data_IF_438416946854
#
_entry.id   IF_438416946854
#
_cell.length_a   1.000
_cell.length_b   1.000
_cell.length_c   1.000
_cell.angle_alpha   90.00
_cell.angle_beta   90.00
_cell.angle_gamma   90.00
#
_symmetry.space_group_name_H-M   'P 1'
#
loop_
_entity.id
_entity.type
_entity.pdbx_description
1 polymer ?
#
# COMPACT_ATOMS: atom_id res chain seq x y z
N UNK A 1 -4.37 -28.32 -2.23
CA UNK A 1 -3.03 -28.09 -3.16
C UNK A 1 -2.93 -26.59 -2.90
N UNK A 2 -1.86 -25.90 -2.19
CA UNK A 2 -1.66 -24.66 -2.14
C UNK A 2 -1.09 -24.21 -3.23
N UNK A 3 -1.55 -23.58 -3.64
CA UNK A 3 -1.04 -22.60 -5.32
C UNK A 3 -0.29 -22.01 -4.63
N UNK A 4 1.27 -22.19 -5.08
CA UNK A 4 1.95 -21.44 -4.78
C UNK A 4 1.78 -20.02 -5.49
N UNK A 5 1.98 -18.94 -4.70
CA UNK A 5 1.34 -17.23 -5.08
C UNK A 5 2.35 -16.71 -6.37
N UNK A 6 3.90 -17.68 -6.60
CA UNK A 6 4.80 -17.36 -7.15
C UNK A 6 4.98 -18.43 -8.61
N UNK A 7 4.21 -19.18 -8.90
CA UNK A 7 3.68 -20.38 -9.89
C UNK A 7 3.86 -19.68 -11.11
N UNK A 8 3.25 -18.66 -11.32
CA UNK A 8 3.26 -17.95 -12.63
C UNK A 8 4.23 -17.20 -12.86
N UNK A 9 5.75 -17.29 -12.30
CA UNK A 9 6.56 -16.08 -12.18
C UNK A 9 8.04 -16.83 -13.01
N UNK A 10 8.60 -16.50 -14.01
CA UNK A 10 9.54 -16.50 -14.63
C UNK A 10 10.81 -17.11 -13.82
N UNK A 11 11.60 -17.76 -14.17
CA UNK A 11 12.69 -18.41 -13.29
C UNK A 11 13.86 -16.88 -12.60
N UNK A 12 13.82 -15.75 -13.83
CA UNK A 12 14.31 -14.98 -13.40
C UNK A 12 13.68 -13.89 -12.54
N UNK A 13 12.93 -13.88 -12.54
CA UNK A 13 11.76 -13.01 -11.56
C UNK A 13 11.93 -13.68 -10.07
N UNK A 14 11.52 -15.06 -9.77
CA UNK A 14 11.70 -15.80 -9.13
C UNK A 14 13.04 -15.64 -7.79
N UNK A 15 14.07 -16.06 -9.06
CA UNK A 15 15.99 -15.03 -8.78
C UNK A 15 15.55 -13.88 -8.17
N UNK A 16 14.92 -12.54 -8.68
CA UNK A 16 14.99 -11.27 -8.33
C UNK A 16 14.24 -11.20 -6.86
N UNK A 17 12.69 -11.99 -6.86
CA UNK A 17 12.61 -12.15 -5.71
C UNK A 17 13.07 -12.24 -4.51
N UNK A 18 13.57 -13.90 -4.70
CA UNK A 18 14.51 -14.57 -3.72
C UNK A 18 15.98 -13.47 -3.15
N UNK A 19 16.84 -12.94 -4.09
CA UNK A 19 17.50 -11.28 -3.91
C UNK A 19 17.10 -10.46 -2.91
N UNK A 20 15.51 -9.93 -3.24
CA UNK A 20 14.91 -8.74 -2.78
C UNK A 20 14.24 -9.34 -1.40
N UNK A 21 14.00 -10.66 -1.04
CA UNK A 21 14.23 -11.06 0.16
C UNK A 21 15.51 -11.06 1.42
N UNK A 22 16.04 -11.16 0.84
CA UNK A 22 17.41 -11.17 1.33
C UNK A 22 18.36 -10.08 1.92
N UNK A 23 18.17 -8.68 0.60
CA UNK A 23 18.44 -7.71 0.80
C UNK A 23 16.91 -6.89 1.60
N UNK A 24 15.82 -7.42 1.48
CA UNK A 24 15.20 -6.27 2.48
C UNK A 24 14.08 -5.25 1.52
N UNK A 25 14.63 -5.20 0.44
CA UNK A 25 14.02 -4.26 -0.74
C UNK A 25 13.68 -4.87 -2.43
N UNK A 26 12.99 -4.44 -2.77
CA UNK A 26 13.01 -5.11 -4.47
C UNK A 26 13.65 -3.95 -5.58
N UNK A 27 14.62 -4.75 -6.42
CA UNK A 27 14.57 -4.07 -7.78
C UNK A 27 14.04 -3.92 -8.54
N UNK A 28 13.11 -3.01 -9.32
CA UNK A 28 11.79 -3.13 -10.11
C UNK A 28 12.51 -1.67 -11.36
N UNK A 29 13.56 -2.29 -11.36
CA UNK A 29 14.33 -1.10 -12.98
C UNK A 29 13.55 -1.30 -13.97
N UNK A 30 13.27 -2.95 -14.44
CA UNK A 30 12.62 -3.73 -15.51
C UNK A 30 11.28 -2.51 -16.27
N UNK A 31 10.77 -2.98 -17.45
CA UNK A 31 9.67 -2.44 -17.93
C UNK A 31 8.38 -3.01 -17.06
N UNK A 32 8.27 -4.46 -17.01
CA UNK A 32 6.97 -5.04 -16.45
C UNK A 32 7.12 -5.78 -14.97
N UNK A 33 7.21 -4.99 -14.13
CA UNK A 33 7.96 -5.42 -12.51
C UNK A 33 6.00 -5.17 -11.69
N UNK A 34 4.96 -5.25 -12.09
CA UNK A 34 3.90 -4.78 -11.55
C UNK A 34 3.92 -6.59 -10.38
N UNK A 35 4.01 -7.29 -11.34
CA UNK A 35 3.81 -8.94 -11.10
C UNK A 35 4.99 -8.79 -9.89
N UNK A 36 6.03 -8.40 -9.70
CA UNK A 36 7.39 -8.58 -8.84
C UNK A 36 6.86 -7.98 -7.42
N UNK A 37 6.50 -6.60 -7.73
CA UNK A 37 5.61 -5.61 -6.40
C UNK A 37 4.90 -5.78 -6.01
N UNK A 38 3.48 -6.69 -6.43
CA UNK A 38 3.05 -7.83 -5.96
C UNK A 38 3.00 -8.69 -4.89
N UNK A 39 4.10 -9.44 -5.49
CA UNK A 39 4.71 -10.54 -5.06
C UNK A 39 5.48 -10.46 -4.17
N UNK A 40 5.94 -9.10 -3.76
CA UNK A 40 6.87 -8.37 -2.54
C UNK A 40 6.19 -8.34 -1.54
N UNK A 41 4.84 -7.28 -2.58
CA UNK A 41 4.45 -6.55 -1.30
C UNK A 41 3.93 -7.35 -0.44
N UNK A 42 2.71 -8.91 -1.12
CA UNK A 42 2.40 -10.08 -0.20
C UNK A 42 3.22 -10.74 0.85
N UNK A 43 4.61 -10.49 0.34
CA UNK A 43 6.14 -11.06 1.11
C UNK A 43 6.02 -10.42 2.68
N UNK A 44 6.67 -8.81 1.94
CA UNK A 44 6.40 -7.89 3.14
C UNK A 44 5.14 -8.03 4.45
N UNK A 45 4.31 -8.16 3.70
CA UNK A 45 2.48 -7.99 4.22
C UNK A 45 2.79 -9.32 5.29
N UNK A 46 3.12 -10.24 5.34
CA UNK A 46 2.91 -11.77 5.68
C UNK A 46 4.30 -11.32 7.23
N UNK A 47 5.29 -11.10 6.67
CA UNK A 47 6.35 -10.52 7.60
C UNK A 47 6.09 -9.14 8.56
N UNK A 48 4.97 -8.48 8.05
CA UNK A 48 5.27 -7.02 8.88
C UNK A 48 6.20 -6.56 9.08
N UNK A 49 6.86 -5.94 7.58
CA UNK A 49 8.26 -5.64 7.64
C UNK A 49 7.55 -4.59 6.37
N UNK A 50 8.30 -3.26 6.61
CA UNK A 50 7.86 -2.04 5.56
C UNK A 50 8.30 -2.50 3.98
N UNK A 51 7.86 -2.20 3.03
CA UNK A 51 7.80 -2.89 1.55
C UNK A 51 8.75 -1.59 1.10
N UNK A 52 10.09 -1.29 0.86
CA UNK A 52 10.92 -0.64 0.06
C UNK A 52 11.31 -1.66 -1.31
N UNK A 53 11.25 -0.60 -2.30
CA UNK A 53 11.70 -0.81 -4.10
C UNK A 53 12.43 0.20 -4.33
N UNK A 54 12.85 0.23 -5.79
CA UNK A 54 13.53 1.13 -6.44
C UNK A 54 13.38 0.93 -7.97
N UNK A 55 12.78 2.03 -8.53
CA UNK A 55 12.88 1.65 -9.81
C UNK A 55 13.68 2.80 -10.97
N UNK A 56 13.66 2.42 -12.04
CA UNK A 56 13.97 3.56 -13.21
C UNK A 56 12.74 4.44 -13.54
N UNK A 57 13.18 5.62 -13.79
CA UNK A 57 12.28 6.99 -13.72
C UNK A 57 11.70 6.92 -15.04
N UNK A 58 12.48 6.66 -16.11
CA UNK A 58 12.43 6.42 -17.41
C UNK A 58 13.39 5.59 -17.94
N UNK A 59 13.07 4.99 -18.85
CA UNK A 59 13.83 4.35 -19.63
C UNK A 59 15.33 4.53 -20.08
N UNK A 60 15.29 5.66 -20.07
CA UNK A 60 16.56 6.10 -20.75
C UNK A 60 17.18 7.75 -19.45
N UNK A 61 16.30 7.25 -18.36
CA UNK A 61 16.42 8.18 -17.18
C UNK A 61 18.01 8.20 -16.64
N UNK A 62 18.87 8.87 -15.91
CA UNK A 62 20.59 9.04 -15.31
C UNK A 62 19.97 8.72 -13.85
N UNK A 63 18.71 9.15 -13.59
CA UNK A 63 17.90 9.12 -12.40
C UNK A 63 17.01 7.95 -12.13
N UNK A 64 16.58 7.25 -10.90
CA UNK A 64 15.80 6.11 -10.67
C UNK A 64 14.81 6.91 -9.29
N UNK A 65 14.14 6.43 -9.00
CA UNK A 65 13.32 6.44 -7.38
C UNK A 65 13.59 5.29 -6.50
N UNK A 66 13.74 5.84 -5.24
CA UNK A 66 13.17 4.56 -3.84
C UNK A 66 11.77 5.13 -3.56
N UNK A 67 10.96 4.22 -3.02
CA UNK A 67 9.88 4.18 -2.19
C UNK A 67 9.94 3.27 -1.48
N UNK A 68 9.75 3.78 -0.26
CA UNK A 68 8.76 3.23 0.92
C UNK A 68 7.30 3.14 1.01
N UNK A 69 6.77 2.28 1.81
CA UNK A 69 5.54 1.46 1.78
C UNK A 69 5.45 0.71 3.52
N UNK A 70 4.67 2.16 4.34
CA UNK A 70 4.81 1.26 5.78
C UNK A 70 3.12 0.38 5.88
N UNK A 71 1.98 0.12 4.98
CA UNK A 71 1.09 -0.29 5.10
C UNK A 71 1.02 -1.77 4.93
N UNK A 72 2.48 -2.58 4.38
CA UNK A 72 2.56 -3.92 4.81
C UNK A 72 2.83 -3.87 6.39
N UNK A 73 2.74 -2.87 7.18
CA UNK A 73 3.25 -3.13 8.48
C UNK A 73 2.11 -2.69 9.28
N UNK A 74 1.54 -3.04 10.66
CA UNK A 74 0.78 -2.29 11.36
C UNK A 74 1.48 -1.10 12.09
N UNK A 75 2.42 -0.55 11.42
CA UNK A 75 2.77 0.79 11.99
C UNK A 75 2.95 1.69 11.38
N UNK A 76 3.30 2.89 11.59
CA UNK A 76 3.78 4.36 11.03
C UNK A 76 4.94 5.11 11.08
N UNK A 77 5.68 5.80 10.45
CA UNK A 77 6.51 6.35 10.79
C UNK A 77 6.23 7.47 11.50
N UNK A 78 7.36 7.42 12.72
CA UNK A 78 7.11 8.82 14.35
C UNK A 78 7.85 9.91 13.68
N UNK A 79 7.60 10.96 14.21
CA UNK A 79 7.72 12.31 13.72
C UNK A 79 9.70 12.15 13.82
N UNK A 80 10.36 11.69 14.13
CA UNK A 80 11.94 11.28 14.36
C UNK A 80 11.82 10.27 12.98
N UNK A 81 11.10 9.41 12.52
CA UNK A 81 11.61 8.49 11.32
C UNK A 81 11.31 9.38 10.51
N UNK A 82 10.36 10.29 10.25
CA UNK A 82 10.39 10.89 8.92
C UNK A 82 11.12 12.07 8.89
N UNK A 83 11.91 12.67 9.89
CA UNK A 83 12.70 13.69 9.87
C UNK A 83 14.26 13.03 9.22
N UNK A 84 14.28 11.58 10.26
CA UNK A 84 15.25 10.87 9.60
C UNK A 84 15.36 10.19 8.22
N UNK A 85 14.28 9.87 7.16
CA UNK A 85 13.55 9.84 5.94
C UNK A 85 14.18 11.03 4.90
N UNK A 86 13.64 12.47 5.42
CA UNK A 86 14.17 13.63 4.78
C UNK A 86 15.42 14.16 5.03
N UNK A 87 15.90 13.24 6.07
CA UNK A 87 17.54 13.89 6.13
C UNK A 87 18.62 12.58 5.12
N UNK A 88 18.02 11.82 4.56
CA UNK A 88 18.76 10.40 3.53
C UNK A 88 19.02 11.77 2.16
N UNK A 89 17.94 12.72 2.11
CA UNK A 89 18.14 13.39 0.82
C UNK A 89 16.51 14.01 0.15
N UNK A 90 16.67 14.73 -0.67
CA UNK A 90 15.14 15.30 -1.49
C UNK A 90 13.81 14.06 -1.21
N UNK A 91 13.48 14.28 -0.13
CA UNK A 91 12.18 13.03 0.04
C UNK A 91 11.03 13.97 0.31
N UNK A 92 9.85 13.45 -0.03
CA UNK A 92 8.47 13.24 0.32
C UNK A 92 7.83 12.06 1.17
N UNK A 93 7.77 12.74 2.42
CA UNK A 93 7.75 11.17 3.44
C UNK A 93 6.50 11.66 4.69
N UNK A 94 6.02 11.02 4.50
CA UNK A 94 4.85 11.15 5.21
C UNK A 94 4.80 10.07 6.02
N UNK A 95 4.13 9.64 7.34
CA UNK A 95 3.62 8.77 8.35
C UNK A 95 3.64 7.01 7.55
N UNK A 96 3.29 6.92 6.58
CA UNK A 96 2.71 5.96 5.86
C UNK A 96 3.59 5.70 4.34
N UNK A 97 4.60 6.41 4.10
CA UNK A 97 5.23 6.41 3.24
C UNK A 97 6.34 7.63 2.56
N UNK A 98 7.36 6.96 2.15
CA UNK A 98 8.36 7.78 1.82
C UNK A 98 8.76 7.84 0.14
N UNK A 99 8.88 8.96 -0.52
CA UNK A 99 9.76 8.88 -2.27
C UNK A 99 10.96 10.20 -2.38
N UNK A 100 11.67 8.79 -2.86
CA UNK A 100 13.20 10.63 -3.50
C UNK A 100 13.01 9.89 -4.82
N UNK A 101 12.66 11.06 -5.79
CA UNK A 101 12.34 11.02 -7.05
C UNK A 101 13.67 11.08 -7.98
N UNK A 102 14.61 11.58 -7.82
CA UNK A 102 15.83 11.94 -8.26
C UNK A 102 17.00 11.71 -7.75
N UNK A 103 16.93 10.06 -7.96
CA UNK A 103 17.91 9.42 -6.64
C UNK A 103 19.53 8.61 -7.70
N UNK A 104 20.11 9.12 -8.31
CA UNK A 104 21.49 8.46 -8.75
C UNK A 104 21.68 7.11 -9.04
N UNK A 105 21.26 6.77 -9.90
CA UNK A 105 21.44 4.84 -10.67
C UNK A 105 22.25 4.52 -9.92
N UNK A 106 23.75 4.61 -9.77
CA UNK A 106 24.74 4.30 -8.96
C UNK A 106 24.63 4.23 -7.96
N UNK A 107 23.90 4.81 -7.15
CA UNK A 107 23.15 4.64 -5.71
C UNK A 107 22.12 4.45 -5.17
N UNK A 108 21.03 3.76 -6.04
CA UNK A 108 19.59 3.49 -5.80
C UNK A 108 19.92 2.08 -4.84
N UNK A 109 20.59 1.35 -4.83
CA UNK A 109 20.67 -0.09 -4.36
C UNK A 109 20.98 0.18 -2.74
N UNK A 110 22.23 1.24 -2.93
CA UNK A 110 22.78 2.06 -1.58
C UNK A 110 22.05 2.26 -0.77
N UNK A 111 20.66 3.16 -1.44
CA UNK A 111 19.77 4.26 -0.96
C UNK A 111 19.00 3.60 -0.41
N UNK A 112 18.27 2.52 -1.20
CA UNK A 112 17.28 1.86 -0.98
C UNK A 112 17.42 0.63 0.14
N UNK A 113 18.52 0.15 0.78
CA UNK A 113 19.42 -0.70 2.04
C UNK A 113 19.54 0.40 3.08
N UNK A 114 19.38 1.87 3.10
CA UNK A 114 19.67 2.68 4.00
C UNK A 114 17.88 3.16 4.70
N UNK A 115 17.43 3.65 3.78
CA UNK A 115 16.07 3.74 3.59
C UNK A 115 15.30 2.37 4.49
N UNK A 116 15.61 0.60 4.13
CA UNK A 116 15.20 -0.26 4.72
C UNK A 116 15.42 -0.48 6.21
N UNK A 117 16.85 -0.05 6.37
CA UNK A 117 17.29 -0.33 8.22
C UNK A 117 16.64 0.68 8.73
N UNK A 118 16.63 2.38 8.06
CA UNK A 118 16.33 3.48 8.88
C UNK A 118 14.59 3.24 9.17
N UNK A 119 14.06 2.42 8.09
CA UNK A 119 12.38 2.29 8.60
C UNK A 119 11.99 0.78 9.51
N UNK A 120 12.93 0.27 9.68
CA UNK A 120 13.39 -1.26 10.87
C UNK A 120 13.87 -0.69 11.79
N UNK A 121 14.29 0.86 12.09
CA UNK A 121 15.01 0.96 13.62
C UNK A 121 14.14 1.30 14.44
N UNK A 122 14.65 0.72 15.54
CA UNK A 122 13.47 1.73 16.88
C UNK A 122 13.77 2.77 17.02
N UNK A 123 12.72 3.55 17.04
CA UNK A 123 12.20 4.59 17.31
C UNK A 123 11.35 5.59 16.18
N UNK A 124 12.34 4.86 15.12
CA UNK A 124 11.99 5.68 13.68
C UNK A 124 10.07 5.31 13.05
N UNK A 125 9.20 4.11 13.95
CA UNK A 125 8.57 3.75 13.86
C UNK A 125 7.44 3.65 15.29
N UNK A 126 6.09 3.59 14.95
CA UNK A 126 5.25 3.51 16.31
C UNK A 126 3.94 2.96 15.92
N UNK A 127 3.31 2.06 16.47
CA UNK A 127 2.04 0.94 15.90
C UNK A 127 1.01 2.41 15.32
N UNK A 128 0.32 1.56 14.53
CA UNK A 128 -0.34 3.04 13.81
C UNK A 128 -1.85 2.37 14.93
N UNK A 129 -1.94 3.52 16.13
CA UNK A 129 -3.08 3.36 16.48
C UNK A 129 -4.39 3.60 16.12
N UNK A 130 -4.52 4.02 14.88
CA UNK A 130 -6.18 4.32 14.31
C UNK A 130 -6.59 2.64 14.24
N UNK A 131 -7.62 2.86 15.74
CA UNK A 131 -8.97 1.65 15.84
C UNK A 131 -9.33 1.90 14.27
N UNK A 132 -9.25 1.19 13.39
CA UNK A 132 -10.08 0.49 12.67
C UNK A 132 -10.95 -0.55 13.00
N UNK A 133 -11.70 -0.86 13.95
CA UNK A 133 -12.84 -1.73 14.58
C UNK A 133 -12.96 -2.39 13.38
N UNK A 134 -12.98 -2.70 12.12
CA UNK A 134 -14.06 -3.47 11.09
C UNK A 134 -14.46 -4.82 11.51
N UNK A 135 -15.53 -4.33 12.06
CA UNK A 135 -16.71 -5.14 12.62
C UNK A 135 -17.07 -6.23 11.25
N UNK A 136 -16.09 -7.51 11.09
CA UNK A 136 -16.68 -8.80 10.14
C UNK A 136 -17.84 -8.86 10.45
N UNK A 137 -18.90 -8.53 11.49
CA UNK A 137 -20.38 -9.07 11.45
C UNK A 137 -21.54 -8.78 10.64
N UNK A 138 -20.77 -7.44 10.51
CA UNK A 138 -22.01 -6.96 9.69
C UNK A 138 -22.21 -6.99 8.17
N UNK A 139 -21.51 -7.75 7.40
CA UNK A 139 -21.70 -8.38 6.09
C UNK A 139 -22.85 -9.78 5.94
N UNK A 140 -22.80 -10.23 6.95
CA UNK A 140 -23.97 -11.43 7.14
C UNK A 140 -25.51 -10.73 7.45
N UNK A 141 -26.21 -10.15 6.20
CA UNK A 141 -27.70 -9.37 6.78
C UNK A 141 -28.52 -8.30 6.15
N UNK A 142 -28.80 -9.24 4.86
CA UNK A 142 -29.99 -8.51 4.24
C UNK A 142 -29.93 -7.92 3.19
N UNK A 143 -29.56 -8.42 1.55
CA UNK A 143 -30.22 -7.78 0.63
C UNK A 143 -31.47 -8.18 0.60
N UNK A 144 -32.61 -7.51 1.36
CA UNK A 144 -34.41 -7.44 0.89
C UNK A 144 -34.29 -6.06 -0.46
N UNK A 145 -34.40 -6.85 -1.28
CA UNK A 145 -35.12 -6.34 -2.36
C UNK A 145 -36.29 -5.66 -1.98
N UNK A 146 -36.43 -4.04 -2.23
CA UNK A 146 -37.86 -3.44 -2.27
C UNK A 146 -38.36 -3.56 -2.99
N UNK A 147 -38.78 -4.44 -3.78
CA UNK A 147 -39.70 -4.12 -5.18
C UNK A 147 -41.13 -3.64 -4.86
N UNK A 148 -41.38 -2.19 -4.91
CA UNK A 148 -42.29 -1.19 -4.82
C UNK A 148 -43.26 -1.22 -6.11
N UNK A 149 -43.76 -2.56 -6.32
CA UNK A 149 -45.13 -2.50 -7.55
C UNK A 149 -46.15 -1.46 -7.15
N UNK A 150 -46.22 -0.98 -8.23
CA UNK A 150 -47.84 0.51 -8.83
C UNK A 150 -48.39 -0.61 -8.83
N UNK A 151 -49.96 -0.77 -8.09
CA UNK A 151 -51.17 -0.81 -8.53
C UNK A 151 -51.96 -0.06 -7.60
N UNK A 152 -52.81 1.21 -7.86
CA UNK A 152 -53.87 1.25 -8.23
C UNK A 152 -54.90 0.69 -7.09
N UNK A 153 -55.39 1.40 -6.08
CA UNK A 153 -57.23 1.90 -6.47
C UNK A 153 -57.67 3.21 -5.06
N UNK A 154 -58.09 4.10 -5.01
CA UNK A 154 -59.24 4.95 -4.79
C UNK A 154 -59.74 5.15 -3.37
N UNK A 155 -59.70 5.69 -2.56
CA UNK A 155 -61.12 6.73 -2.35
C UNK A 155 -61.11 8.05 -1.75
N UNK A 156 -62.13 8.60 -2.07
CA UNK A 156 -62.24 9.96 -2.02
C UNK A 156 -62.31 10.35 -0.49
N UNK A 157 -61.84 11.50 -0.22
CA UNK A 157 -63.02 12.45 0.43
C UNK A 157 -62.13 13.79 1.15
N UNK A 158 -62.14 14.87 0.81
CA UNK A 158 -61.62 16.40 1.58
C UNK A 158 -62.65 16.57 3.16
N UNK A 159 -62.37 17.11 3.99
CA UNK A 159 -63.14 18.58 3.69
C UNK A 159 -62.29 19.65 3.99
N UNK A 160 -62.54 20.65 3.88
CA UNK A 160 -61.85 21.94 4.01
C UNK A 160 -61.46 22.69 5.44
N UNK A 161 -60.56 23.24 5.30
CA UNK A 161 -59.79 24.30 5.96
C UNK A 161 -61.03 25.58 6.40
N UNK A 162 -61.07 26.06 7.61
CA UNK A 162 -61.40 26.99 8.04
C UNK A 162 -60.46 28.28 7.94
N UNK A 163 -60.65 29.13 7.38
CA UNK A 163 -60.01 30.69 7.89
C UNK A 163 -61.12 31.83 7.44
N UNK A 164 -61.19 32.85 8.26
CA UNK A 164 -62.14 34.41 8.36
C UNK A 164 -63.59 34.00 7.86
#
# INVERSE_FOLDING_TARGET
MKRHPEAHLASRERTRLRVARENGYLNARSADNQRLVQAFSLWCWRLKIPMVWLERRTPRSRYGRVKLDMFTTANMLTAAGQAEMKALGHARASPHDACWDRVPLRELDRMANTVFRAATRMGNYEPNRSKFVVNMRRLSGTLRCTERDDRFSSSVRQPRSNAA
#
